data_IF_373304237677
#
_entry.id   IF_373304237677
#
_cell.length_a   1.000
_cell.length_b   1.000
_cell.length_c   1.000
_cell.angle_alpha   90.00
_cell.angle_beta   90.00
_cell.angle_gamma   90.00
#
_symmetry.space_group_name_H-M   'P 1'
#
loop_
_entity.id
_entity.type
_entity.pdbx_description
1 polymer ?
#
# COMPACT_ATOMS: atom_id res chain seq x y z
N UNK A 1 -3.10 -7.40 11.52
CA UNK A 1 -3.55 -5.60 11.10
C UNK A 1 -1.92 -5.03 11.36
N UNK A 2 -1.17 -5.42 12.44
CA UNK A 2 0.09 -4.96 12.39
C UNK A 2 1.31 -5.31 11.05
N UNK A 3 1.00 -6.09 10.69
CA UNK A 3 2.35 -6.38 9.51
C UNK A 3 1.55 -5.54 8.18
N UNK A 4 0.44 -5.19 8.12
CA UNK A 4 -0.18 -4.43 7.01
C UNK A 4 -0.17 -3.41 7.05
N UNK A 5 -0.21 -2.28 8.64
CA UNK A 5 -0.30 -1.40 8.93
C UNK A 5 1.44 -1.09 8.09
N UNK A 6 2.23 -2.18 8.79
CA UNK A 6 3.77 -2.13 8.55
C UNK A 6 4.25 -1.55 7.33
N UNK A 7 4.03 -2.63 6.46
CA UNK A 7 3.33 -2.77 4.64
C UNK A 7 3.04 -1.85 4.44
N UNK A 8 2.15 -0.52 4.58
CA UNK A 8 1.97 0.37 4.20
C UNK A 8 1.87 1.74 4.67
N UNK A 9 3.09 1.45 5.88
CA UNK A 9 3.60 2.72 6.41
C UNK A 9 2.10 3.81 7.24
N UNK A 10 1.40 2.72 7.40
CA UNK A 10 0.39 3.74 8.18
C UNK A 10 0.43 2.91 9.69
N UNK A 11 -0.27 3.88 10.25
CA UNK A 11 -0.96 3.80 11.64
C UNK A 11 -2.06 2.30 11.59
N UNK A 12 -1.44 1.38 12.66
CA UNK A 12 -2.77 0.24 12.80
C UNK A 12 -3.75 1.05 13.30
N UNK A 13 -4.37 1.94 13.54
CA UNK A 13 -5.80 2.24 13.60
C UNK A 13 -6.25 2.84 12.36
N UNK A 14 -5.85 3.09 11.32
CA UNK A 14 -5.99 3.75 9.76
C UNK A 14 -5.86 2.51 8.98
N UNK A 15 -5.03 1.80 9.11
CA UNK A 15 -4.84 0.49 8.67
C UNK A 15 -6.32 -0.63 8.89
N UNK A 16 -6.62 -0.36 10.08
CA UNK A 16 -7.55 -1.13 10.62
C UNK A 16 -9.04 -0.61 9.57
N UNK A 17 -8.83 0.74 10.34
CA UNK A 17 -10.49 1.67 9.66
C UNK A 17 -10.54 1.07 7.93
N UNK A 18 -9.34 0.99 6.99
CA UNK A 18 -9.39 0.81 5.68
C UNK A 18 -9.96 -0.62 5.45
N UNK A 19 -9.37 -1.33 6.12
CA UNK A 19 -9.59 -3.28 6.21
C UNK A 19 -11.13 -3.16 6.53
N UNK A 20 -12.01 -2.54 7.72
CA UNK A 20 -12.81 -2.38 7.93
C UNK A 20 -13.76 -2.24 6.72
N UNK A 21 -13.53 -1.20 6.27
CA UNK A 21 -13.87 -0.57 5.00
C UNK A 21 -14.39 -1.41 3.91
N UNK A 22 -12.66 -2.00 3.38
CA UNK A 22 -13.11 -2.62 2.34
C UNK A 22 -13.78 -3.90 2.88
N UNK A 23 -13.90 -4.68 3.94
CA UNK A 23 -14.34 -5.61 4.26
C UNK A 23 -16.07 -5.85 4.21
N UNK A 24 -16.58 -4.61 4.71
CA UNK A 24 -17.63 -3.95 4.48
C UNK A 24 -18.38 -3.82 3.12
N UNK A 25 -17.60 -3.48 2.15
CA UNK A 25 -17.73 -3.53 1.00
C UNK A 25 -17.38 -4.81 -0.36
N UNK A 26 -16.95 -5.93 1.05
CA UNK A 26 -16.81 -7.53 0.02
C UNK A 26 -15.36 -7.31 -0.85
N UNK A 27 -14.67 -6.35 -0.52
CA UNK A 27 -13.35 -6.65 -1.45
C UNK A 27 -12.51 -7.38 -0.96
N UNK A 28 -12.33 -7.74 0.61
CA UNK A 28 -11.80 -8.52 1.34
C UNK A 28 -12.62 -9.42 2.58
N UNK A 29 -11.80 -10.28 2.64
CA UNK A 29 -12.22 -11.33 3.71
C UNK A 29 -11.31 -11.30 5.02
N UNK A 30 -11.37 -11.29 5.99
CA UNK A 30 -10.97 -12.21 7.71
C UNK A 30 -10.98 -13.20 7.67
N UNK A 31 -10.34 -14.06 7.92
CA UNK A 31 -10.12 -14.61 8.63
C UNK A 31 -9.40 -15.39 10.01
N UNK A 32 -9.48 -15.52 11.26
CA UNK A 32 -9.00 -15.82 12.45
C UNK A 32 -8.05 -17.44 12.08
N UNK A 33 -6.46 -17.15 12.81
CA UNK A 33 -5.86 -18.16 12.96
C UNK A 33 -6.06 -18.64 14.16
N UNK A 34 -6.01 -20.29 13.95
CA UNK A 34 -5.78 -20.60 15.30
C UNK A 34 -4.68 -21.68 15.33
N UNK A 35 -4.08 -20.39 16.47
CA UNK A 35 -3.79 -20.70 17.62
C UNK A 35 -4.12 -19.37 18.30
N UNK A 36 -4.15 -18.39 17.43
CA UNK A 36 -3.86 -16.76 17.92
C UNK A 36 -4.61 -16.14 17.41
N UNK A 37 -6.05 -15.95 18.09
CA UNK A 37 -6.77 -14.57 17.57
C UNK A 37 -6.59 -13.64 17.57
N UNK A 38 -5.61 -13.15 18.18
CA UNK A 38 -4.95 -11.88 17.67
C UNK A 38 -4.01 -11.66 16.34
N UNK A 39 -4.02 -12.48 15.52
CA UNK A 39 -3.73 -12.65 14.42
C UNK A 39 -4.93 -12.99 13.40
N UNK A 40 -5.43 -11.94 12.42
CA UNK A 40 -6.35 -11.97 11.56
C UNK A 40 -5.61 -12.37 10.21
N UNK A 41 -6.02 -13.32 9.36
CA UNK A 41 -4.92 -13.27 7.90
C UNK A 41 -6.34 -12.16 6.61
N UNK A 42 -6.10 -11.66 6.21
CA UNK A 42 -6.92 -10.53 5.33
C UNK A 42 -6.39 -11.18 3.87
N UNK A 43 -7.23 -11.64 3.59
CA UNK A 43 -7.09 -12.12 2.06
C UNK A 43 -8.05 -11.03 1.01
N UNK A 44 -8.06 -10.58 -0.16
CA UNK A 44 -9.26 -9.91 -1.03
C UNK A 44 -10.02 -11.06 -1.89
N UNK A 45 -11.19 -10.66 -1.91
CA UNK A 45 -12.10 -11.40 -2.29
C UNK A 45 -11.97 -11.58 -4.32
N UNK A 46 -12.84 -12.48 -4.88
CA UNK A 46 -12.31 -12.49 -6.31
C UNK A 46 -12.71 -10.61 -6.83
N UNK A 47 -13.55 -10.32 -6.37
CA UNK A 47 -14.09 -9.01 -6.78
C UNK A 47 -13.34 -8.01 -6.45
N UNK A 48 -12.31 -8.19 -5.29
CA UNK A 48 -11.85 -7.16 -4.56
C UNK A 48 -10.68 -7.43 -5.22
N UNK A 49 -9.81 -8.39 -5.83
CA UNK A 49 -8.92 -8.36 -7.28
C UNK A 49 -9.51 -7.86 -8.36
N UNK A 50 -10.84 -7.92 -9.08
CA UNK A 50 -10.98 -7.05 -10.29
C UNK A 50 -11.22 -6.03 -10.19
N UNK A 51 -11.95 -5.35 -8.83
CA UNK A 51 -11.58 -4.05 -8.50
C UNK A 51 -10.24 -2.96 -8.62
N UNK A 52 -9.50 -4.05 -7.71
CA UNK A 52 -8.32 -3.53 -7.58
C UNK A 52 -7.50 -3.33 -9.27
N UNK A 53 -7.68 -4.22 -10.05
CA UNK A 53 -7.35 -4.37 -11.73
C UNK A 53 -7.52 -3.27 -12.60
N UNK A 54 -8.94 -2.74 -12.21
CA UNK A 54 -9.51 -1.48 -12.61
C UNK A 54 -9.16 -0.52 -12.42
N UNK A 55 -8.95 -0.40 -11.20
CA UNK A 55 -8.23 0.75 -10.45
C UNK A 55 -7.19 1.14 -11.44
N UNK A 56 -6.57 -0.33 -11.06
CA UNK A 56 -4.48 -0.48 -11.78
C UNK A 56 -4.73 0.44 -13.23
N UNK A 57 -5.78 0.22 -13.81
CA UNK A 57 -5.74 0.47 -15.56
C UNK A 57 -6.31 1.87 -15.91
N UNK A 58 -7.24 2.03 -14.62
CA UNK A 58 -7.59 3.63 -14.67
C UNK A 58 -6.34 4.86 -14.58
N UNK A 59 -5.71 4.35 -13.34
CA UNK A 59 -4.66 5.11 -13.05
C UNK A 59 -3.43 4.64 -14.43
N UNK A 60 -3.24 3.69 -14.71
CA UNK A 60 -2.05 3.36 -15.84
C UNK A 60 -2.67 4.79 -16.90
N UNK A 61 -4.08 4.49 -17.00
CA UNK A 61 -4.26 5.19 -18.41
C UNK A 61 -4.39 6.56 -17.88
N UNK A 62 -4.65 6.96 -17.04
CA UNK A 62 -4.24 8.43 -16.39
C UNK A 62 -3.15 8.96 -16.31
N UNK A 63 -2.30 8.37 -16.41
CA UNK A 63 -0.50 8.63 -16.31
C UNK A 63 0.00 8.79 -17.77
N UNK A 64 -0.52 7.81 -18.80
CA UNK A 64 -0.05 7.93 -20.26
C UNK A 64 -0.38 8.88 -20.44
N UNK A 65 -2.13 9.56 -20.08
CA UNK A 65 -2.12 10.72 -20.71
C UNK A 65 -1.60 11.75 -19.95
N UNK A 66 -1.14 11.74 -19.34
CA UNK A 66 -0.65 12.94 -18.44
C UNK A 66 1.02 13.43 -18.71
N UNK A 67 1.41 11.93 -19.39
CA UNK A 67 3.15 12.02 -19.85
C UNK A 67 2.80 12.30 -21.17
N UNK A 68 2.10 11.95 -21.71
CA UNK A 68 1.85 11.53 -23.47
C UNK A 68 2.55 12.49 -23.98
N UNK A 69 2.80 13.99 -23.77
CA UNK A 69 3.66 14.61 -24.65
C UNK A 69 5.17 15.03 -24.40
N UNK A 70 5.49 13.89 -23.40
CA UNK A 70 6.95 13.67 -22.43
C UNK A 70 7.76 13.13 -23.60
N UNK A 71 9.57 13.50 -23.94
CA UNK A 71 9.97 12.52 -24.58
C UNK A 71 10.52 11.55 -24.03
N UNK A 72 10.85 10.27 -24.73
CA UNK A 72 11.37 8.82 -23.76
C UNK A 72 12.24 9.06 -23.17
N UNK A 73 12.87 9.76 -23.71
CA UNK A 73 14.27 10.58 -22.45
C UNK A 73 14.15 10.79 -20.87
N UNK A 74 13.01 11.64 -20.99
CA UNK A 74 12.25 12.25 -19.95
C UNK A 74 11.90 11.18 -19.13
N UNK A 75 10.84 10.45 -19.64
CA UNK A 75 10.07 9.33 -19.32
C UNK A 75 11.10 7.56 -18.75
N UNK A 76 12.04 8.04 -19.09
CA UNK A 76 13.36 7.03 -18.56
C UNK A 76 13.67 7.25 -17.44
N UNK A 77 13.89 8.40 -17.53
CA UNK A 77 14.95 9.25 -16.54
C UNK A 77 14.11 9.42 -15.28
N UNK A 78 12.75 9.60 -15.51
CA UNK A 78 11.97 9.55 -14.00
C UNK A 78 11.34 8.14 -13.76
N UNK A 79 11.32 7.37 -14.71
CA UNK A 79 10.95 6.10 -14.14
C UNK A 79 12.13 5.15 -13.47
N UNK A 80 13.93 5.83 -13.58
CA UNK A 80 15.08 5.38 -12.83
C UNK A 80 14.79 5.91 -11.78
N UNK A 81 14.60 7.38 -11.43
CA UNK A 81 14.43 7.76 -10.22
C UNK A 81 13.17 7.03 -9.70
N UNK A 82 11.91 7.41 -9.98
CA UNK A 82 11.59 6.73 -9.21
C UNK A 82 11.50 4.83 -8.50
N UNK A 83 12.16 3.90 -9.32
CA UNK A 83 12.52 2.77 -9.27
C UNK A 83 13.84 2.87 -7.88
N UNK A 84 14.61 3.89 -7.81
CA UNK A 84 15.56 4.31 -6.45
C UNK A 84 14.83 4.71 -5.46
N UNK A 85 13.98 5.41 -5.63
CA UNK A 85 13.10 6.18 -4.48
C UNK A 85 12.15 5.35 -3.93
N UNK A 86 11.36 4.07 -4.52
CA UNK A 86 10.93 3.09 -3.78
C UNK A 86 11.48 2.12 -3.60
N UNK A 87 12.81 1.70 -3.96
CA UNK A 87 13.58 0.80 -3.43
C UNK A 87 14.21 1.22 -1.62
N UNK A 88 14.12 2.59 -1.90
CA UNK A 88 14.35 3.16 -0.58
C UNK A 88 13.46 3.51 0.40
N UNK A 89 11.89 3.23 -0.26
CA UNK A 89 11.48 3.16 1.03
C UNK A 89 10.79 1.95 0.93
N UNK A 90 10.91 0.95 0.50
CA UNK A 90 10.94 -0.40 0.53
C UNK A 90 12.06 -1.02 1.85
N UNK A 91 12.91 -0.51 1.20
CA UNK A 91 14.23 -0.99 2.54
C UNK A 91 13.66 -0.22 3.93
N UNK A 92 13.32 0.69 4.08
CA UNK A 92 13.17 1.64 5.03
C UNK A 92 11.60 1.25 5.95
N UNK A 93 10.82 0.65 5.09
CA UNK A 93 9.14 -0.12 5.44
C UNK A 93 8.51 -0.96 4.86
N UNK A 94 8.98 -1.81 4.28
CA UNK A 94 8.81 -3.20 3.78
C UNK A 94 9.36 -4.57 3.77
N UNK A 95 10.70 -3.71 4.02
CA UNK A 95 11.55 -5.41 4.24
C UNK A 95 12.26 -5.08 5.38
N UNK A 96 12.04 -5.67 6.64
CA UNK A 96 12.32 -5.28 7.71
C UNK A 96 11.60 -6.17 9.47
N UNK A 97 11.90 -6.95 9.97
CA UNK A 97 11.54 -7.69 11.06
C UNK A 97 11.31 -7.11 12.36
N UNK A 98 11.94 -5.73 12.02
CA UNK A 98 12.23 -4.98 13.22
C UNK A 98 11.08 -3.11 12.63
N UNK A 99 10.04 -3.08 12.28
CA UNK A 99 8.80 -2.11 12.42
C UNK A 99 10.06 -1.41 14.05
N UNK A 100 11.13 -0.52 13.57
CA UNK A 100 10.95 0.52 14.62
C UNK A 100 9.93 1.45 15.11
N UNK A 101 9.89 2.05 16.03
CA UNK A 101 8.46 2.91 15.78
C UNK A 101 8.48 4.41 15.13
N UNK A 102 7.75 4.89 14.39
CA UNK A 102 7.83 6.31 13.63
C UNK A 102 7.89 7.19 15.21
N UNK A 103 8.84 7.97 14.27
CA UNK A 103 8.91 8.81 15.67
C UNK A 103 7.89 10.32 15.63
N UNK A 104 7.55 10.66 16.62
CA UNK A 104 5.98 11.19 16.81
C UNK A 104 6.44 12.68 15.85
N UNK A 105 5.62 13.45 15.88
CA UNK A 105 5.86 14.74 14.65
C UNK A 105 6.23 15.77 15.90
N UNK A 106 7.68 16.34 15.48
CA UNK A 106 7.74 17.14 16.52
C UNK A 106 6.76 18.71 16.80
N UNK A 107 6.19 18.64 17.71
CA UNK A 107 5.48 20.27 18.16
C UNK A 107 6.20 20.65 17.65
N UNK A 108 6.19 21.85 16.76
CA UNK A 108 6.56 23.11 16.46
C UNK A 108 6.06 24.08 17.41
N UNK A 109 6.89 24.71 18.25
CA UNK A 109 6.27 26.04 19.37
C UNK A 109 6.45 26.96 18.82
#
# INVERSE_FOLDING_TARGET
MKTLAERLGLDPSTAGRQIAAMERAGLVERRCEPPDRRRALITPTAEGIARAETVRRERTDGFAELLADWEDDDLRTLGEMFERYNRAVAERYLTGEDAAPTPEPRATH
#
